data_IF_424434371865
#
_entry.id   IF_424434371865
#
_cell.length_a   1.000
_cell.length_b   1.000
_cell.length_c   1.000
_cell.angle_alpha   90.00
_cell.angle_beta   90.00
_cell.angle_gamma   90.00
#
_symmetry.space_group_name_H-M   'P 1'
#
loop_
_entity.id
_entity.type
_entity.pdbx_description
1 polymer ?
#
# COMPACT_ATOMS: atom_id res chain seq x y z
N UNK A 1 15.69 28.11 -12.64
CA UNK A 1 14.33 27.33 -11.59
C UNK A 1 14.64 26.47 -12.29
N UNK A 2 14.30 25.53 -11.34
CA UNK A 2 14.44 23.46 -12.03
C UNK A 2 13.62 23.28 -10.80
N UNK A 3 12.28 23.23 -10.66
CA UNK A 3 11.37 22.92 -10.17
C UNK A 3 10.11 22.07 -10.76
N UNK A 4 10.21 21.01 -11.18
CA UNK A 4 8.78 20.29 -11.79
C UNK A 4 9.22 18.93 -12.54
N UNK A 5 10.71 18.32 -12.61
CA UNK A 5 11.19 17.50 -12.97
C UNK A 5 10.51 15.75 -12.39
N UNK A 6 10.94 15.91 -10.99
CA UNK A 6 11.20 15.34 -9.86
C UNK A 6 9.35 14.73 -9.33
N UNK A 7 8.22 15.86 -9.34
CA UNK A 7 6.96 15.48 -8.82
C UNK A 7 6.36 14.45 -10.12
N UNK A 8 6.98 14.21 -11.27
CA UNK A 8 6.39 13.38 -12.14
C UNK A 8 6.21 11.73 -12.19
N UNK A 9 7.81 11.29 -11.93
CA UNK A 9 8.54 10.22 -11.79
C UNK A 9 7.87 9.58 -10.50
N UNK A 10 7.67 10.06 -9.42
CA UNK A 10 7.03 9.37 -7.85
C UNK A 10 6.05 8.69 -8.25
N UNK A 11 4.87 9.37 -9.22
CA UNK A 11 3.59 8.71 -8.97
C UNK A 11 3.56 7.37 -9.79
N UNK A 12 3.93 6.96 -10.88
CA UNK A 12 4.08 5.88 -11.42
C UNK A 12 4.38 4.47 -10.72
N UNK A 13 4.93 4.91 -10.40
CA UNK A 13 6.14 3.83 -9.68
C UNK A 13 5.47 3.74 -8.58
N UNK A 14 4.77 4.71 -7.70
CA UNK A 14 4.10 4.93 -6.48
C UNK A 14 2.81 3.81 -6.50
N UNK A 15 2.51 4.39 -7.81
CA UNK A 15 0.79 3.51 -7.82
C UNK A 15 1.02 1.84 -7.78
N UNK A 16 2.16 1.77 -8.74
CA UNK A 16 2.48 0.02 -9.06
C UNK A 16 2.97 -0.35 -7.91
N UNK A 17 3.48 0.40 -7.18
CA UNK A 17 3.45 -0.30 -5.33
C UNK A 17 2.03 -0.51 -4.43
N UNK A 18 1.43 0.18 -4.89
CA UNK A 18 0.39 -0.04 -4.19
C UNK A 18 -0.38 -0.91 -4.89
N UNK A 19 -0.55 -1.24 -6.02
CA UNK A 19 -1.12 -2.66 -6.90
C UNK A 19 -0.27 -3.75 -6.61
N UNK A 20 1.25 -3.50 -6.55
CA UNK A 20 1.89 -5.14 -6.02
C UNK A 20 1.66 -5.44 -4.57
N UNK A 21 1.43 -4.32 -3.65
CA UNK A 21 1.22 -4.88 -2.26
C UNK A 21 -0.82 -5.32 -2.45
N UNK A 22 -1.45 -4.43 -3.12
CA UNK A 22 -3.06 -5.14 -3.09
C UNK A 22 -2.72 -6.68 -3.30
N UNK A 23 -2.26 -7.11 -4.73
CA UNK A 23 -1.64 -8.64 -4.96
C UNK A 23 -1.31 -9.66 -4.22
N UNK A 24 -0.32 -8.67 -3.20
CA UNK A 24 0.32 -9.78 -2.17
C UNK A 24 -0.60 -10.06 -1.20
N UNK A 25 -1.41 -9.14 -0.58
CA UNK A 25 -2.62 -9.20 -0.02
C UNK A 25 -3.63 -10.09 -0.44
N UNK A 26 -4.19 -10.20 -1.26
CA UNK A 26 -5.01 -11.12 -2.13
C UNK A 26 -4.06 -12.46 -2.18
N UNK A 27 -3.17 -12.58 -2.71
CA UNK A 27 -2.27 -13.66 -2.53
C UNK A 27 -2.24 -14.59 -0.99
N UNK A 28 -1.88 -13.87 0.15
CA UNK A 28 -1.95 -14.14 1.37
C UNK A 28 -3.52 -14.42 1.49
N UNK A 29 -4.63 -14.10 1.51
CA UNK A 29 -5.84 -14.42 1.46
C UNK A 29 -6.34 -15.89 0.78
N UNK A 30 -6.07 -16.03 -0.20
CA UNK A 30 -6.61 -17.22 -1.18
C UNK A 30 -5.48 -18.34 -0.62
N UNK A 31 -4.27 -17.97 -0.40
CA UNK A 31 -3.47 -19.23 0.27
C UNK A 31 -3.95 -19.82 1.91
N UNK A 32 -4.41 -18.78 2.66
CA UNK A 32 -4.80 -19.18 3.84
C UNK A 32 -3.86 -18.54 4.66
N UNK A 33 -2.63 -18.28 4.32
CA UNK A 33 -1.20 -17.71 5.25
C UNK A 33 -1.36 -16.80 6.03
N UNK A 34 -2.57 -15.98 5.88
CA UNK A 34 -3.40 -14.74 7.09
C UNK A 34 -3.24 -15.49 8.57
N UNK A 35 -2.99 -16.48 9.29
CA UNK A 35 -2.76 -17.22 10.81
C UNK A 35 -1.46 -17.05 10.63
N UNK A 36 -0.45 -16.59 9.48
CA UNK A 36 1.34 -16.87 9.97
C UNK A 36 1.68 -15.82 10.08
N UNK A 37 1.23 -14.59 9.66
CA UNK A 37 1.43 -13.48 9.98
C UNK A 37 1.27 -12.65 11.09
N UNK A 38 2.82 -11.73 11.26
CA UNK A 38 2.44 -11.29 12.89
C UNK A 38 1.22 -10.20 13.01
N UNK A 39 0.87 -9.94 14.09
CA UNK A 39 -0.16 -8.96 14.41
C UNK A 39 -0.34 -7.34 13.83
N UNK A 40 1.58 -6.69 14.00
CA UNK A 40 1.72 -6.12 13.52
C UNK A 40 1.62 -5.61 11.64
N UNK A 41 1.97 -6.81 10.93
CA UNK A 41 1.60 -7.27 9.75
C UNK A 41 -0.14 -7.11 9.62
N UNK A 42 -0.51 -8.12 10.52
CA UNK A 42 -2.29 -7.63 9.77
C UNK A 42 -2.33 -6.50 10.41
N UNK A 43 -2.53 -5.50 11.02
CA UNK A 43 -3.02 -4.46 11.34
C UNK A 43 -2.03 -3.32 10.35
N UNK A 44 -1.33 -3.66 9.48
CA UNK A 44 -0.70 -2.49 8.21
C UNK A 44 -1.62 -3.41 7.08
N UNK A 45 -2.10 -4.79 7.22
CA UNK A 45 -2.85 -4.48 5.90
C UNK A 45 -4.10 -4.19 6.34
N UNK A 46 -4.59 -4.09 7.12
CA UNK A 46 -5.62 -3.43 7.49
C UNK A 46 -6.12 -1.85 7.21
N UNK A 47 -4.87 -1.27 7.67
CA UNK A 47 -4.23 -0.04 7.75
C UNK A 47 -4.64 0.86 5.86
N UNK A 48 -3.70 -0.52 5.45
CA UNK A 48 -3.42 -0.35 3.87
C UNK A 48 -5.05 -0.35 3.15
N UNK A 49 -5.60 -1.32 3.01
CA UNK A 49 -7.35 -1.39 2.65
C UNK A 49 -8.11 -0.50 3.25
N UNK A 50 -8.10 0.24 4.70
CA UNK A 50 -8.83 1.57 5.07
C UNK A 50 -8.36 2.80 4.19
N UNK A 51 -7.30 2.85 4.18
CA UNK A 51 -6.36 3.87 2.92
C UNK A 51 -7.13 4.06 1.48
N UNK A 52 -6.68 2.45 1.03
CA UNK A 52 -6.94 2.34 -0.56
C UNK A 52 -8.76 2.57 -0.88
N UNK A 53 -9.70 1.79 0.40
CA UNK A 53 -11.21 2.20 -0.13
C UNK A 53 -11.28 3.58 -0.09
N UNK A 54 -10.52 4.38 0.92
CA UNK A 54 -10.53 5.77 1.18
C UNK A 54 -10.21 6.84 0.02
N UNK A 55 -9.85 6.22 -0.86
CA UNK A 55 -8.84 7.00 -2.15
C UNK A 55 -9.80 6.61 -3.54
N UNK A 56 -9.87 4.60 -3.41
CA UNK A 56 -10.73 4.41 -4.49
C UNK A 56 -12.15 4.34 -4.65
N UNK A 57 -13.42 4.08 -3.17
CA UNK A 57 -14.60 3.89 -3.72
C UNK A 57 -14.82 5.44 -2.91
N UNK A 58 -14.43 5.49 -1.56
CA UNK A 58 -14.80 7.12 -1.18
C UNK A 58 -14.69 8.80 -1.76
N UNK A 59 -13.61 8.31 -2.93
CA UNK A 59 -12.63 9.42 -4.24
C UNK A 59 -12.29 10.58 -2.98
N UNK A 60 -11.31 10.16 -1.82
CA UNK A 60 -10.73 11.40 -1.02
C UNK A 60 -9.56 11.00 -1.53
N UNK A 61 -9.15 12.07 -2.82
CA UNK A 61 -8.12 12.41 -3.46
C UNK A 61 -7.18 13.59 -2.75
N UNK A 62 -7.39 13.36 -1.67
CA UNK A 62 -6.34 14.68 -0.48
C UNK A 62 -4.81 13.68 -0.46
N UNK A 63 -3.97 14.53 -1.27
CA UNK A 63 -2.57 14.36 -1.26
C UNK A 63 -1.84 13.71 -0.30
N UNK A 64 -2.44 14.35 1.21
CA UNK A 64 -2.21 13.39 2.24
C UNK A 64 -2.29 12.08 2.29
N UNK A 65 -3.63 11.46 2.39
CA UNK A 65 -4.64 10.52 2.66
C UNK A 65 -3.48 9.43 1.02
N UNK A 66 -3.48 10.40 0.34
CA UNK A 66 -2.24 9.39 -1.05
C UNK A 66 -1.10 9.14 -0.39
N UNK A 67 -0.35 10.32 -0.09
CA UNK A 67 1.38 9.72 0.59
C UNK A 67 0.76 8.76 1.91
N UNK A 68 0.24 8.71 2.52
CA UNK A 68 -0.26 8.07 3.43
C UNK A 68 -0.03 6.47 3.21
N UNK A 69 -1.14 6.48 2.14
CA UNK A 69 -1.49 4.69 1.49
C UNK A 69 -0.01 4.54 0.28
N UNK A 70 0.99 5.25 -0.29
CA UNK A 70 2.34 4.95 -0.65
C UNK A 70 2.46 4.68 0.39
N UNK A 71 3.31 5.40 1.49
CA UNK A 71 4.14 5.13 2.82
C UNK A 71 3.45 3.83 3.50
N UNK A 72 2.47 3.72 3.50
CA UNK A 72 1.93 1.89 4.11
C UNK A 72 2.18 1.21 3.47
N UNK A 73 1.99 1.15 1.88
CA UNK A 73 2.41 0.29 0.59
C UNK A 73 4.05 -0.01 1.27
N UNK A 74 4.31 0.63 1.22
CA UNK A 74 6.24 0.47 1.16
C UNK A 74 6.73 -0.05 2.44
N UNK A 75 5.78 0.08 3.52
CA UNK A 75 6.15 -0.74 4.79
C UNK A 75 5.65 -1.93 4.98
N UNK A 76 4.00 -2.14 4.55
CA UNK A 76 3.45 -3.46 4.25
C UNK A 76 4.33 -4.41 3.53
N UNK A 77 4.89 -4.15 2.01
CA UNK A 77 5.50 -4.73 1.06
C UNK A 77 6.63 -5.82 1.77
N UNK A 78 7.78 -4.39 2.88
CA UNK A 78 8.86 -4.97 3.43
C UNK A 78 8.35 -6.41 4.67
N UNK A 79 7.08 -5.87 5.32
CA UNK A 79 6.97 -7.00 6.33
C UNK A 79 6.31 -8.28 5.79
N UNK A 80 5.65 -8.16 4.15
CA UNK A 80 4.79 -9.20 3.70
C UNK A 80 6.20 -10.24 3.15
N UNK A 81 7.43 -9.56 2.65
CA UNK A 81 8.75 -10.01 1.86
C UNK A 81 9.25 -10.70 3.02
N UNK A 82 8.81 -10.77 4.00
CA UNK A 82 9.62 -10.97 5.46
C UNK A 82 9.26 -12.16 5.99
N UNK A 83 7.77 -12.16 5.94
CA UNK A 83 6.83 -13.00 6.42
C UNK A 83 6.31 -14.19 5.93
N UNK A 84 6.21 -13.82 4.62
CA UNK A 84 5.79 -15.08 3.43
C UNK A 84 6.79 -16.06 3.43
#
# INVERSE_FOLDING_TARGET
MQVRKEQIVTTREDFSQIETVRKMIEEVHESGNFFNLSLNTLELIRRFNQLYTRIHEDREESPAVINQLIVCSLNLEKHLVHEN
#
